data_IF_189680854708
#
_entry.id   IF_189680854708
#
_cell.length_a   1.000
_cell.length_b   1.000
_cell.length_c   1.000
_cell.angle_alpha   90.00
_cell.angle_beta   90.00
_cell.angle_gamma   90.00
#
_symmetry.space_group_name_H-M   'P 1'
#
loop_
_entity.id
_entity.type
_entity.pdbx_description
1 polymer ?
#
# COMPACT_ATOMS: atom_id res chain seq x y z
N UNK A 1 -0.23 5.91 12.23
CA UNK A 1 -0.63 6.14 10.80
C UNK A 1 -1.69 5.66 10.10
N UNK A 2 -2.21 6.23 9.23
CA UNK A 2 -3.65 5.35 8.21
C UNK A 2 -2.57 4.62 6.74
N UNK A 3 -3.20 3.62 6.67
CA UNK A 3 -2.87 2.79 5.20
C UNK A 3 -3.82 2.59 4.58
N UNK A 4 -3.69 2.40 3.31
CA UNK A 4 -4.05 1.94 2.17
C UNK A 4 -3.81 -0.02 2.56
N UNK A 5 -4.03 -0.99 2.88
CA UNK A 5 -4.02 -2.47 3.15
C UNK A 5 -4.38 -3.18 1.59
N UNK A 6 -4.19 -3.81 1.15
CA UNK A 6 -4.55 -5.03 0.72
C UNK A 6 -4.35 -6.53 1.31
N UNK A 7 -4.88 -7.20 1.65
CA UNK A 7 -4.90 -8.98 2.05
C UNK A 7 -4.89 -9.81 1.46
N UNK A 8 -5.79 -9.47 0.42
CA UNK A 8 -6.65 -10.53 -0.54
C UNK A 8 -6.54 -9.86 -1.69
N UNK A 9 -6.30 -11.04 -2.80
CA UNK A 9 -6.69 -10.68 -4.32
C UNK A 9 -8.24 -9.91 -4.56
N UNK A 10 -8.43 -9.46 -5.48
CA UNK A 10 -9.55 -9.27 -6.06
C UNK A 10 -10.01 -7.64 -6.66
N UNK A 11 -11.24 -6.99 -6.60
CA UNK A 11 -11.60 -5.78 -6.89
C UNK A 11 -11.16 -5.17 -6.11
N UNK A 12 -10.95 -3.68 -6.52
CA UNK A 12 -10.51 -2.32 -5.46
C UNK A 12 -11.01 -2.59 -3.87
N UNK A 13 -12.46 -2.87 -4.19
CA UNK A 13 -13.11 -3.05 -2.71
C UNK A 13 -12.33 -3.61 -1.85
N UNK A 14 -11.50 -4.81 -1.94
CA UNK A 14 -10.50 -5.31 -1.24
C UNK A 14 -9.27 -4.65 -0.25
N UNK A 15 -9.38 -2.99 -1.06
CA UNK A 15 -8.16 -2.40 -0.34
C UNK A 15 -8.90 -1.52 0.63
N UNK A 16 -8.51 -1.40 2.23
CA UNK A 16 -9.12 -0.99 3.00
C UNK A 16 -7.91 0.00 3.78
N UNK A 17 -8.36 1.24 4.17
CA UNK A 17 -7.76 2.38 5.14
C UNK A 17 -7.66 1.75 6.69
N UNK A 18 -6.45 1.36 6.95
CA UNK A 18 -6.47 0.58 8.23
C UNK A 18 -5.54 1.66 9.32
N UNK A 19 -5.58 1.96 10.46
CA UNK A 19 -4.77 2.64 11.39
C UNK A 19 -3.88 1.69 11.86
N UNK A 20 -2.71 1.74 11.36
CA UNK A 20 -1.31 0.93 12.00
C UNK A 20 -0.28 1.68 12.87
N UNK A 21 0.41 1.08 12.94
CA UNK A 21 2.03 1.98 13.78
C UNK A 21 2.61 2.55 12.80
N UNK A 22 3.32 3.42 13.24
CA UNK A 22 4.10 4.05 12.66
C UNK A 22 5.64 3.48 12.72
N UNK A 23 5.79 3.26 11.33
CA UNK A 23 7.05 2.30 11.07
C UNK A 23 8.30 2.96 11.41
N UNK A 24 9.33 1.81 12.15
CA UNK A 24 10.44 2.65 12.73
C UNK A 24 11.69 1.83 11.79
N UNK A 25 12.19 3.04 11.56
CA UNK A 25 13.46 2.67 10.21
C UNK A 25 15.11 1.82 11.08
N UNK A 26 15.63 1.14 10.49
CA UNK A 26 16.54 0.50 10.68
C UNK A 26 17.82 1.19 10.58
N UNK A 27 19.15 1.57 10.82
CA UNK A 27 20.69 2.05 10.41
C UNK A 27 20.15 2.64 8.72
N UNK A 28 20.41 2.07 8.21
CA UNK A 28 20.53 2.54 6.87
C UNK A 28 19.12 2.98 5.82
N UNK A 29 17.72 3.32 6.72
CA UNK A 29 16.97 3.57 6.15
C UNK A 29 16.04 4.94 6.69
N UNK A 30 15.29 5.93 5.67
CA UNK A 30 15.03 7.27 5.96
C UNK A 30 13.63 6.68 6.48
N UNK A 31 13.33 7.24 7.42
CA UNK A 31 11.46 7.95 7.27
C UNK A 31 10.42 8.91 6.94
N UNK A 32 10.10 8.65 5.58
CA UNK A 32 9.32 9.75 4.48
C UNK A 32 7.71 10.13 5.41
N UNK A 33 7.52 11.20 5.42
CA UNK A 33 5.92 11.26 5.35
C UNK A 33 5.74 11.87 4.48
N UNK A 34 4.90 10.94 3.90
CA UNK A 34 3.87 10.41 2.85
C UNK A 34 3.44 11.95 2.77
N UNK A 35 2.67 12.65 2.20
CA UNK A 35 1.87 13.70 1.63
C UNK A 35 0.88 13.86 0.44
N UNK A 36 1.49 12.99 -0.43
CA UNK A 36 0.91 12.26 -1.59
C UNK A 36 1.40 11.23 -2.41
N UNK A 37 0.56 10.16 -3.18
CA UNK A 37 0.99 9.09 -3.90
C UNK A 37 0.53 9.13 -5.14
N UNK A 38 0.93 8.54 -6.11
CA UNK A 38 0.21 8.29 -7.30
C UNK A 38 -0.34 6.96 -7.05
N UNK A 39 -1.48 6.85 -7.70
CA UNK A 39 -1.96 5.58 -8.50
C UNK A 39 -1.56 5.01 -9.84
N UNK A 40 -1.48 3.75 -10.28
CA UNK A 40 -0.64 3.42 -11.21
C UNK A 40 -1.39 2.03 -11.97
N UNK A 41 -1.46 1.95 -12.90
CA UNK A 41 -2.01 0.79 -13.61
C UNK A 41 -1.44 -0.99 -13.11
N UNK A 42 -0.18 -0.56 -12.60
CA UNK A 42 0.64 -1.26 -11.75
C UNK A 42 -0.18 -1.87 -10.92
N UNK A 43 -0.77 -1.15 -10.13
CA UNK A 43 -1.78 -1.33 -8.66
C UNK A 43 -2.74 -2.60 -8.72
N UNK A 44 -3.75 -2.39 -10.38
CA UNK A 44 -4.82 -3.30 -9.92
C UNK A 44 -4.40 -4.39 -10.90
N UNK A 45 -3.05 -4.54 -11.41
CA UNK A 45 -2.75 -5.65 -11.94
C UNK A 45 -2.21 -6.93 -10.60
N UNK A 46 -1.59 -6.06 -9.54
CA UNK A 46 -1.06 -6.59 -8.62
C UNK A 46 -2.01 -6.98 -7.64
N UNK A 47 -3.23 -6.48 -7.67
CA UNK A 47 -4.35 -7.05 -6.47
C UNK A 47 -5.06 -8.11 -7.49
N UNK A 48 -5.42 -8.65 -8.63
CA UNK A 48 -5.85 -9.46 -9.02
C UNK A 48 -5.28 -11.25 -9.53
N UNK A 49 -4.12 -11.03 -9.42
CA UNK A 49 -3.06 -12.04 -9.86
C UNK A 49 -2.74 -12.25 -11.49
N UNK A 50 -3.69 -11.44 -12.18
CA UNK A 50 -3.43 -11.56 -13.31
C UNK A 50 -1.94 -10.94 -13.59
N UNK A 51 -1.32 -11.54 -14.61
CA UNK A 51 -0.08 -11.56 -15.03
C UNK A 51 -0.08 -10.90 -16.10
N UNK A 52 0.83 -9.36 -16.25
CA UNK A 52 1.18 -8.59 -17.16
C UNK A 52 1.61 -10.03 -18.46
#
# INVERSE_FOLDING_TARGET
MKAAICTKYGSPEVIIIQDIPKPNPSKQQILVKIMATAVNSGDGGNFTKIPY
#
